data_IF_692389035838
#
_entry.id   IF_692389035838
#
_cell.length_a   1.000
_cell.length_b   1.000
_cell.length_c   1.000
_cell.angle_alpha   90.00
_cell.angle_beta   90.00
_cell.angle_gamma   90.00
#
_symmetry.space_group_name_H-M   'P 1'
#
loop_
_entity.id
_entity.type
_entity.pdbx_description
1 polymer ?
#
# COMPACT_ATOMS: atom_id res chain seq x y z
N UNK A 1 1.23 -12.52 11.93
CA UNK A 1 2.09 -12.22 11.46
C UNK A 1 3.29 -11.58 11.81
N UNK A 2 4.92 -11.65 11.58
CA UNK A 2 5.45 -10.79 12.12
C UNK A 2 5.72 -9.79 10.44
N UNK A 3 5.57 -7.94 10.77
CA UNK A 3 5.75 -7.28 9.52
C UNK A 3 7.31 -7.46 9.31
N UNK A 4 7.99 -7.38 8.02
CA UNK A 4 9.10 -6.80 7.79
C UNK A 4 9.31 -5.07 8.16
N UNK A 5 10.80 -5.07 8.16
CA UNK A 5 11.22 -3.59 8.86
C UNK A 5 11.71 -2.58 7.05
N UNK A 6 11.54 -3.51 6.32
CA UNK A 6 11.59 -2.80 4.68
C UNK A 6 10.74 -3.44 3.76
N UNK A 7 10.14 -3.19 2.68
CA UNK A 7 9.77 -3.67 1.19
C UNK A 7 10.04 -2.88 0.31
N UNK A 8 10.02 -3.63 -0.83
CA UNK A 8 10.10 -2.81 -1.93
C UNK A 8 9.05 -2.44 -2.69
N UNK A 9 8.28 -1.36 -2.52
CA UNK A 9 7.21 -0.60 -3.48
C UNK A 9 7.56 -0.30 -4.62
N UNK A 10 6.95 -0.32 -5.78
CA UNK A 10 7.69 0.38 -6.94
C UNK A 10 8.58 0.36 -7.50
N UNK A 11 9.51 -0.80 -7.10
CA UNK A 11 11.28 -0.90 -6.91
C UNK A 11 11.66 0.21 -6.14
N UNK A 12 11.19 0.52 -5.84
CA UNK A 12 12.26 1.47 -4.27
C UNK A 12 11.76 1.04 -2.75
N UNK A 13 12.70 1.33 -2.16
CA UNK A 13 12.22 0.81 -0.82
C UNK A 13 11.53 1.77 0.26
N UNK A 14 10.60 0.81 1.01
CA UNK A 14 9.85 1.36 2.06
C UNK A 14 9.69 0.99 3.45
N UNK A 15 9.69 1.87 4.39
CA UNK A 15 9.66 1.52 5.75
C UNK A 15 8.61 1.45 5.95
N UNK A 16 8.59 -0.09 6.99
CA UNK A 16 7.21 -0.11 7.79
C UNK A 16 7.16 -0.24 8.99
N UNK A 17 6.33 0.25 9.61
CA UNK A 17 5.98 0.80 11.41
C UNK A 17 5.21 0.46 11.53
N UNK A 18 5.08 -0.35 12.73
CA UNK A 18 4.14 -1.17 13.10
C UNK A 18 3.41 0.22 14.35
N UNK A 19 1.72 -0.05 14.13
CA UNK A 19 1.03 1.05 15.12
C UNK A 19 -0.27 0.60 16.25
N UNK A 20 0.41 -0.13 16.96
CA UNK A 20 -0.58 -1.00 18.32
C UNK A 20 -2.09 -0.10 18.29
N UNK A 21 -2.13 1.20 18.10
CA UNK A 21 -3.05 1.67 19.01
C UNK A 21 -4.19 1.72 17.64
N UNK A 22 -3.43 1.72 16.24
CA UNK A 22 -4.32 1.78 14.88
C UNK A 22 -4.71 0.48 14.47
N UNK A 23 -6.30 0.88 13.86
CA UNK A 23 -7.00 -0.32 13.21
C UNK A 23 -6.80 -0.35 11.35
N UNK A 24 -6.15 0.92 11.00
CA UNK A 24 -6.22 1.01 9.21
C UNK A 24 -4.56 1.08 9.26
N UNK A 25 -4.69 1.55 7.80
CA UNK A 25 -2.73 1.80 7.72
C UNK A 25 -2.93 3.03 7.04
N UNK A 26 -1.63 3.62 6.95
CA UNK A 26 -1.58 4.92 6.17
C UNK A 26 -0.15 4.56 5.38
N UNK A 27 -0.26 5.27 4.27
CA UNK A 27 1.29 5.58 3.52
C UNK A 27 1.60 6.91 3.42
N UNK A 28 2.91 7.29 3.41
CA UNK A 28 3.42 8.89 3.38
C UNK A 28 4.56 8.69 2.06
N UNK A 29 4.24 9.02 0.61
CA UNK A 29 5.01 9.04 -0.22
C UNK A 29 6.01 9.64 -0.01
N UNK A 30 5.92 10.62 0.37
CA UNK A 30 7.55 11.57 0.26
C UNK A 30 8.64 11.04 1.25
N UNK A 31 7.90 10.25 2.10
CA UNK A 31 8.99 9.54 3.45
C UNK A 31 8.83 8.05 3.14
N UNK A 32 8.49 7.65 2.10
CA UNK A 32 8.34 6.05 1.83
C UNK A 32 8.47 5.14 2.93
N UNK A 33 7.23 5.19 3.50
CA UNK A 33 6.77 4.76 5.12
C UNK A 33 5.26 4.13 4.72
N UNK A 34 5.46 3.06 5.32
CA UNK A 34 4.15 2.40 5.37
C UNK A 34 3.80 2.11 6.83
N UNK A 35 2.61 3.11 7.23
CA UNK A 35 2.59 2.79 8.96
C UNK A 35 1.24 1.88 9.01
N UNK A 36 1.16 0.44 9.71
CA UNK A 36 0.60 -0.80 9.64
C UNK A 36 -0.14 -0.68 11.03
N UNK A 37 -1.61 -0.16 11.49
CA UNK A 37 -2.00 -0.44 11.99
C UNK A 37 -1.95 -2.17 12.39
N UNK A 38 -1.73 -2.71 14.03
CA UNK A 38 -1.96 -4.27 14.50
C UNK A 38 -2.58 -4.34 15.66
N UNK A 39 -3.89 -3.41 16.20
CA UNK A 39 -4.92 -3.47 17.14
C UNK A 39 -5.00 -5.04 16.97
N UNK A 40 -5.78 -5.09 15.77
CA UNK A 40 -6.55 -6.45 15.54
C UNK A 40 -5.27 -7.05 14.81
N UNK A 41 -4.83 -7.92 14.64
CA UNK A 41 -3.58 -9.00 14.61
C UNK A 41 -4.17 -9.73 13.23
N UNK A 42 -5.51 -9.79 13.39
CA UNK A 42 -5.85 -10.66 11.95
C UNK A 42 -6.45 -9.96 10.80
N UNK A 43 -6.09 -8.83 11.22
CA UNK A 43 -6.51 -7.77 9.91
C UNK A 43 -5.46 -7.44 9.19
N UNK A 44 -3.96 -7.28 10.27
CA UNK A 44 -2.62 -6.93 9.76
C UNK A 44 -2.08 -7.38 7.91
N UNK A 45 -2.21 -8.28 7.60
CA UNK A 45 -2.20 -8.85 6.36
C UNK A 45 -3.12 -8.32 5.25
N UNK A 46 -4.26 -7.73 5.35
CA UNK A 46 -5.19 -7.23 4.88
C UNK A 46 -5.08 -5.60 4.87
N UNK A 47 -4.66 -4.92 6.02
CA UNK A 47 -4.27 -3.61 5.87
C UNK A 47 -3.29 -3.48 5.55
N UNK A 48 -2.10 -4.51 5.52
CA UNK A 48 -0.69 -4.24 5.01
C UNK A 48 -0.59 -3.88 2.95
N UNK A 49 -1.79 -4.94 2.65
CA UNK A 49 -1.82 -5.22 1.21
C UNK A 49 -2.50 -3.74 0.79
N UNK A 50 -3.51 -3.37 1.59
CA UNK A 50 -4.34 -2.50 0.78
C UNK A 50 -3.35 -0.92 0.95
N UNK A 51 -2.48 -0.82 1.85
CA UNK A 51 -1.67 0.38 1.87
C UNK A 51 -0.34 -0.03 0.75
N UNK A 52 0.24 -1.18 0.49
CA UNK A 52 0.84 -1.68 -0.43
C UNK A 52 0.65 -0.88 -1.92
N UNK A 53 -1.18 -1.55 -2.33
CA UNK A 53 -1.87 -1.50 -3.35
C UNK A 53 -1.89 0.02 -3.63
N UNK A 54 -2.53 0.74 -2.80
CA UNK A 54 -2.56 2.16 -2.57
C UNK A 54 -1.17 2.73 -3.02
N UNK A 55 -0.49 2.71 -2.33
CA UNK A 55 1.11 3.30 -2.57
C UNK A 55 1.49 3.20 -4.06
N UNK A 56 0.94 1.57 -4.64
CA UNK A 56 1.74 1.36 -6.28
C UNK A 56 0.94 2.48 -6.99
N UNK A 57 -0.62 2.13 -6.62
CA UNK A 57 -1.34 3.18 -7.91
C UNK A 57 -0.87 4.42 -7.68
N UNK A 58 -0.58 5.06 -6.65
CA UNK A 58 -0.67 6.23 -6.56
C UNK A 58 1.03 6.70 -6.86
N UNK A 59 1.87 6.09 -6.89
CA UNK A 59 3.15 6.34 -7.28
C UNK A 59 3.49 6.22 -9.07
N UNK A 60 2.00 5.34 -9.46
CA UNK A 60 1.53 5.18 -10.76
C UNK A 60 0.57 6.14 -11.56
N UNK A 61 0.36 7.57 -11.25
CA UNK A 61 -0.44 8.33 -10.92
C UNK A 61 -1.90 7.43 -11.94
N UNK A 62 -1.84 6.25 -11.20
CA UNK A 62 -3.02 5.99 -11.79
C UNK A 62 -4.66 5.65 -10.54
N UNK A 63 -4.22 6.93 -9.62
CA UNK A 63 -4.95 6.88 -8.78
C UNK A 63 -5.71 8.75 -9.11
N UNK A 64 -6.86 8.67 -8.93
CA UNK A 64 -7.64 9.63 -9.82
C UNK A 64 -8.38 10.02 -8.58
N UNK A 65 -8.39 11.36 -8.31
CA UNK A 65 -9.65 11.92 -7.32
C UNK A 65 -11.17 12.25 -8.19
N UNK A 66 -12.25 11.27 -8.53
CA UNK A 66 -12.97 11.62 -9.15
C UNK A 66 -13.82 12.76 -8.82
N UNK A 67 -13.78 13.37 -7.77
CA UNK A 67 -14.54 14.74 -7.10
C UNK A 67 -13.51 16.03 -7.31
N UNK A 68 -12.50 15.87 -7.96
CA UNK A 68 -11.53 17.39 -7.21
C UNK A 68 -11.47 17.82 -6.47
N UNK A 69 -11.50 17.71 -5.23
CA UNK A 69 -10.68 18.56 -4.83
C UNK A 69 -11.30 19.49 -4.10
N UNK A 70 -12.22 19.51 -2.79
CA UNK A 70 -12.44 20.27 -1.39
C UNK A 70 -13.20 19.12 -0.80
N UNK A 71 -12.78 19.26 0.46
CA UNK A 71 -13.71 17.93 1.83
C UNK A 71 -13.88 16.79 1.29
N UNK A 72 -12.33 15.81 2.12
CA UNK A 72 -12.84 14.87 2.38
C UNK A 72 -13.83 13.86 1.93
N UNK A 73 -13.75 13.73 0.41
CA UNK A 73 -14.38 12.36 -0.22
C UNK A 73 -13.26 11.37 -0.47
N UNK A 74 -13.71 10.77 0.35
CA UNK A 74 -12.48 9.15 0.03
C UNK A 74 -12.86 8.32 -1.41
N UNK A 75 -13.38 9.01 -2.19
CA UNK A 75 -13.80 8.54 -3.62
C UNK A 75 -13.00 8.66 -4.80
N UNK A 76 -11.57 7.57 -4.45
CA UNK A 76 -10.56 7.38 -5.52
C UNK A 76 -11.09 6.46 -6.63
N UNK A 77 -10.99 6.75 -7.91
CA UNK A 77 -10.68 6.08 -8.79
C UNK A 77 -9.40 5.17 -9.24
N UNK A 78 -9.39 4.14 -9.49
CA UNK A 78 -7.87 3.22 -9.92
C UNK A 78 -8.23 3.31 -11.18
N UNK A 79 -7.51 3.15 -12.03
CA UNK A 79 -7.36 3.30 -13.81
C UNK A 79 -6.35 3.16 -14.60
N UNK A 80 -6.03 1.92 -15.04
CA UNK A 80 -4.95 1.73 -15.70
C UNK A 80 -5.39 0.38 -17.03
N UNK A 81 -4.59 0.87 -18.01
CA UNK A 81 -4.29 -0.12 -18.89
C UNK A 81 -3.78 -1.67 -18.74
N UNK A 82 -3.73 -2.80 -19.54
CA UNK A 82 -3.45 -3.70 -19.53
C UNK A 82 -1.81 -3.61 -19.28
N UNK A 83 -1.30 -2.75 -19.74
CA UNK A 83 0.20 -3.04 -19.78
C UNK A 83 1.07 -1.94 -17.99
N UNK A 84 -0.11 -1.09 -17.82
CA UNK A 84 0.26 -0.75 -16.30
C UNK A 84 -0.21 -1.78 -15.51
N UNK A 85 -1.38 -2.31 -15.39
CA UNK A 85 -2.06 -3.35 -14.75
C UNK A 85 -0.83 -4.58 -14.36
N UNK A 86 -0.05 -5.19 -15.59
CA UNK A 86 0.72 -6.30 -15.30
C UNK A 86 1.76 -5.84 -14.89
N UNK A 87 2.27 -4.26 -15.41
CA UNK A 87 3.47 -3.49 -14.31
C UNK A 87 2.84 -3.84 -12.73
N UNK A 88 1.81 -3.09 -12.17
CA UNK A 88 1.37 -3.09 -10.77
C UNK A 88 1.31 -4.79 -9.95
N UNK A 89 1.07 -5.69 -10.84
CA UNK A 89 0.71 -6.97 -10.75
C UNK A 89 2.26 -7.62 -9.97
N UNK A 90 3.01 -6.88 -10.91
CA UNK A 90 4.70 -6.84 -10.31
C UNK A 90 5.45 -6.59 -9.29
N UNK A 91 5.07 -5.16 -9.37
CA UNK A 91 5.19 -4.64 -7.97
C UNK A 91 4.20 -5.00 -6.78
N UNK A 92 3.57 -5.68 -6.91
CA UNK A 92 2.48 -6.56 -5.46
C UNK A 92 3.67 -7.64 -5.47
N UNK A 93 3.80 -8.29 -6.56
CA UNK A 93 4.94 -9.38 -6.29
C UNK A 93 5.78 -9.19 -5.20
N UNK A 94 6.90 -7.93 -5.65
CA UNK A 94 8.14 -7.30 -5.38
C UNK A 94 7.70 -7.41 -3.84
N UNK A 95 6.89 -6.42 -3.35
CA UNK A 95 6.54 -5.96 -2.47
C UNK A 95 5.79 -7.20 -0.98
N UNK A 96 5.51 -8.04 -1.68
CA UNK A 96 5.12 -9.13 -1.04
C UNK A 96 6.22 -10.68 -0.58
N UNK A 97 7.00 -10.48 -1.76
CA UNK A 97 8.22 -11.22 -1.74
C UNK A 97 9.00 -12.15 -0.14
N UNK A 98 8.98 -10.79 0.42
CA UNK A 98 9.99 -11.36 1.82
C UNK A 98 9.03 -11.94 3.13
N UNK A 99 7.90 -11.07 2.68
CA UNK A 99 6.45 -11.88 3.66
C UNK A 99 6.30 -13.16 3.64
N UNK A 100 6.45 -14.02 4.50
CA UNK A 100 6.27 -15.43 4.84
C UNK A 100 4.58 -15.77 4.63
N UNK A 101 3.70 -15.35 4.97
CA UNK A 101 2.38 -15.57 5.06
C UNK A 101 1.39 -15.61 3.87
N UNK A 102 2.42 -14.99 2.59
CA UNK A 102 2.31 -14.54 1.11
C UNK A 102 3.25 -15.27 0.37
N UNK A 103 4.02 -16.34 0.47
CA UNK A 103 4.80 -17.25 -0.63
C UNK A 103 4.04 -18.32 -0.26
#
# INVERSE_FOLDING_TARGET
MKLPKIIIVGGQEWTIKENKKMHGGRFYGNKRLLEIGTKDPKDVPSILLHEVIESILSERDCRYDQYGGMDGNENFLFNFDHKQFIQVVKDIALALKDIKDFS
#
